data_IF_163387752939
#
_entry.id   IF_163387752939
#
_cell.length_a   1.000
_cell.length_b   1.000
_cell.length_c   1.000
_cell.angle_alpha   90.00
_cell.angle_beta   90.00
_cell.angle_gamma   90.00
#
_symmetry.space_group_name_H-M   'P 1'
#
loop_
_entity.id
_entity.type
_entity.pdbx_description
1 polymer ?
#
# COMPACT_ATOMS: atom_id res chain seq x y z
N UNK A 1 -18.18 29.23 1.35
CA UNK A 1 -16.77 28.13 2.06
C UNK A 1 -17.63 27.18 2.72
N UNK A 2 -17.29 26.35 2.06
CA UNK A 2 -17.69 24.99 3.03
C UNK A 2 -16.70 25.05 4.24
N UNK A 3 -17.42 25.05 5.44
CA UNK A 3 -16.42 24.34 6.70
C UNK A 3 -16.16 23.15 6.92
N UNK A 4 -15.42 22.77 6.72
CA UNK A 4 -14.49 21.44 6.64
C UNK A 4 -14.58 20.84 7.59
N UNK A 5 -15.53 19.97 8.51
CA UNK A 5 -15.66 19.66 9.57
C UNK A 5 -14.87 18.01 9.82
N UNK A 6 -13.58 18.45 10.23
CA UNK A 6 -13.23 16.71 10.50
C UNK A 6 -13.89 16.23 11.49
N UNK A 7 -14.24 14.54 10.89
CA UNK A 7 -14.41 13.76 12.27
C UNK A 7 -13.50 13.48 12.97
N UNK A 8 -13.90 13.27 14.22
CA UNK A 8 -12.88 12.68 15.21
C UNK A 8 -12.01 11.84 15.26
N UNK A 9 -12.42 10.73 13.84
CA UNK A 9 -11.55 9.82 13.60
C UNK A 9 -10.20 9.88 12.62
N UNK A 10 -11.22 11.40 11.90
CA UNK A 10 -9.86 11.66 11.20
C UNK A 10 -8.77 12.43 11.86
N UNK A 11 -9.24 13.26 12.90
CA UNK A 11 -8.18 14.01 13.81
C UNK A 11 -7.29 13.32 14.79
N UNK A 12 -8.06 11.89 15.41
CA UNK A 12 -6.70 11.28 15.71
C UNK A 12 -6.04 10.53 14.89
N UNK A 13 -6.70 10.08 13.80
CA UNK A 13 -5.49 9.53 12.37
C UNK A 13 -4.29 10.44 12.37
N UNK A 14 -4.47 11.49 12.16
CA UNK A 14 -3.98 13.32 11.99
C UNK A 14 -2.75 13.19 13.13
N UNK A 15 -3.31 13.24 14.44
CA UNK A 15 -2.60 13.11 15.58
C UNK A 15 -1.78 12.05 15.85
N UNK A 16 -2.02 10.27 15.44
CA UNK A 16 -1.17 9.31 15.58
C UNK A 16 -0.07 9.69 14.53
N UNK A 17 -0.48 9.96 12.75
CA UNK A 17 0.83 9.85 12.10
C UNK A 17 2.03 11.10 12.44
N UNK A 18 1.24 12.51 13.30
CA UNK A 18 2.23 13.12 13.54
C UNK A 18 3.39 12.39 14.47
N UNK A 19 2.49 11.97 15.77
CA UNK A 19 3.20 11.08 16.72
C UNK A 19 4.33 10.44 16.43
N UNK A 20 3.61 9.65 15.63
CA UNK A 20 4.68 8.00 14.75
C UNK A 20 5.81 8.88 14.35
N UNK A 21 5.53 10.18 13.75
CA UNK A 21 6.68 10.90 12.81
C UNK A 21 7.40 11.50 13.45
N UNK A 22 7.37 12.07 14.87
CA UNK A 22 8.04 13.03 15.42
C UNK A 22 9.02 11.74 16.42
N UNK A 23 8.35 10.68 16.62
CA UNK A 23 9.20 9.67 17.66
C UNK A 23 9.79 9.32 16.92
N UNK A 24 9.59 8.78 15.23
CA UNK A 24 10.69 8.39 14.69
C UNK A 24 11.89 9.33 14.50
N UNK A 25 11.90 10.55 14.23
CA UNK A 25 12.62 11.96 13.81
C UNK A 25 13.51 12.05 15.18
N UNK A 26 12.71 11.91 16.64
CA UNK A 26 13.51 11.42 17.67
C UNK A 26 14.49 10.73 18.17
N UNK A 27 13.79 9.49 17.89
CA UNK A 27 14.91 8.34 17.37
C UNK A 27 16.31 8.03 16.97
N UNK A 28 15.75 8.26 15.74
CA UNK A 28 16.69 8.52 14.25
C UNK A 28 17.94 9.68 14.95
N UNK A 29 17.27 11.11 15.09
CA UNK A 29 18.43 12.08 16.16
C UNK A 29 19.56 11.46 17.20
N UNK A 30 18.73 10.59 17.83
CA UNK A 30 19.48 9.95 18.87
C UNK A 30 20.61 9.05 19.01
N UNK A 31 19.95 8.31 17.65
CA UNK A 31 20.98 6.85 17.54
C UNK A 31 21.78 7.78 16.19
N UNK A 32 22.13 9.27 16.26
CA UNK A 32 23.03 9.50 15.28
C UNK A 32 23.04 8.80 14.10
N UNK A 33 21.51 8.79 13.31
CA UNK A 33 21.45 8.54 11.80
C UNK A 33 21.46 9.43 10.82
N UNK A 34 22.43 9.36 9.23
CA UNK A 34 22.65 10.59 8.69
C UNK A 34 21.60 11.18 8.20
N UNK A 35 20.53 10.30 7.91
CA UNK A 35 19.54 11.44 7.56
C UNK A 35 17.89 10.86 8.23
N UNK A 36 17.70 11.41 9.52
CA UNK A 36 16.86 11.30 10.36
C UNK A 36 15.11 11.16 9.25
N UNK A 37 15.57 12.44 8.70
CA UNK A 37 14.21 12.94 7.62
C UNK A 37 13.41 11.71 7.26
N UNK A 38 14.80 10.73 6.51
CA UNK A 38 14.05 9.59 5.91
C UNK A 38 12.86 8.54 6.94
N UNK A 39 13.43 8.46 8.16
CA UNK A 39 12.70 7.64 9.44
C UNK A 39 11.43 8.60 9.23
N UNK A 40 11.48 10.21 9.84
CA UNK A 40 10.12 11.01 10.02
C UNK A 40 9.28 10.77 8.20
N UNK A 41 10.10 10.57 6.90
CA UNK A 41 9.11 10.65 6.28
C UNK A 41 8.29 9.10 5.72
N UNK A 42 9.17 8.50 6.37
CA UNK A 42 8.32 7.21 6.23
C UNK A 42 7.57 6.75 7.18
N UNK A 43 7.33 6.96 8.33
CA UNK A 43 6.24 7.09 10.01
C UNK A 43 5.42 7.56 9.11
N UNK A 44 5.15 8.86 7.60
CA UNK A 44 3.84 9.07 7.16
C UNK A 44 3.54 8.54 6.23
N UNK A 45 4.36 8.20 5.35
CA UNK A 45 4.22 7.38 4.05
C UNK A 45 3.33 6.13 4.17
N UNK A 46 3.79 5.54 5.91
CA UNK A 46 3.70 4.12 6.00
C UNK A 46 1.77 4.28 6.55
N UNK A 47 1.75 5.83 7.17
CA UNK A 47 0.53 5.82 8.15
C UNK A 47 -0.65 5.70 7.15
N UNK A 48 -1.72 5.17 8.07
CA UNK A 48 -3.03 4.72 7.24
C UNK A 48 -3.93 4.61 8.55
N UNK A 49 -5.37 4.72 8.10
CA UNK A 49 -6.56 4.44 9.30
C UNK A 49 -6.68 3.32 9.68
N UNK A 50 -6.59 2.41 8.94
CA UNK A 50 -6.42 0.88 9.23
C UNK A 50 -5.66 0.01 9.34
N UNK A 51 -4.96 -0.65 10.44
CA UNK A 51 -3.89 -1.02 11.29
C UNK A 51 -3.54 -2.04 9.99
N UNK A 52 -3.91 -2.99 9.55
CA UNK A 52 -3.78 -3.95 8.33
C UNK A 52 -2.88 -3.36 7.05
N UNK A 53 -3.26 -2.51 7.17
CA UNK A 53 -2.96 -1.32 5.77
C UNK A 53 -1.76 -1.30 5.88
N UNK A 54 -1.33 -0.37 7.21
CA UNK A 54 0.00 0.08 7.88
C UNK A 54 0.77 -1.08 7.79
N UNK A 55 0.44 -2.23 8.41
CA UNK A 55 1.50 -3.26 8.47
C UNK A 55 2.15 -3.84 6.79
N UNK A 56 1.08 -4.03 5.73
CA UNK A 56 1.13 -4.65 4.65
C UNK A 56 2.38 -3.73 4.17
N UNK A 57 1.65 -1.91 4.09
CA UNK A 57 2.13 -1.57 3.57
C UNK A 57 3.95 -1.35 3.56
N UNK A 58 4.31 -0.98 5.12
CA UNK A 58 5.29 -1.57 5.78
C UNK A 58 6.06 -2.12 5.68
N UNK A 59 5.54 -3.57 5.54
CA UNK A 59 6.32 -4.73 5.14
C UNK A 59 6.99 -4.81 3.73
N UNK A 60 6.18 -4.17 2.40
CA UNK A 60 6.79 -4.15 1.11
C UNK A 60 7.34 -3.08 0.57
N UNK A 61 7.27 -1.80 1.80
CA UNK A 61 8.17 -0.78 1.81
C UNK A 61 9.94 -1.38 2.16
N UNK A 62 10.04 -2.12 3.35
CA UNK A 62 10.87 -2.41 4.12
C UNK A 62 12.02 -3.93 3.00
N UNK A 63 11.12 -4.36 2.18
CA UNK A 63 11.58 -5.45 1.40
C UNK A 63 12.14 -5.16 0.14
N UNK A 64 11.26 -3.97 -0.38
CA UNK A 64 11.75 -2.86 -1.55
C UNK A 64 12.62 -2.34 -1.10
N UNK A 65 13.14 -1.29 -0.29
CA UNK A 65 14.22 -0.39 -0.12
C UNK A 65 15.31 -1.81 0.20
N UNK A 66 15.10 -2.66 0.72
CA UNK A 66 16.33 -3.81 1.06
C UNK A 66 16.98 -3.87 -0.34
N UNK A 67 15.81 -4.64 -1.25
CA UNK A 67 16.49 -5.05 -2.67
C UNK A 67 16.89 -3.86 -3.28
N UNK A 68 16.71 -2.65 -3.53
CA UNK A 68 17.25 -1.46 -4.15
C UNK A 68 18.47 -1.31 -3.49
N UNK A 69 18.64 -0.97 -1.95
CA UNK A 69 20.19 -1.48 -1.43
C UNK A 69 20.48 -2.31 -1.94
N UNK A 70 20.36 -3.54 -1.82
CA UNK A 70 21.16 -4.72 -1.75
C UNK A 70 21.92 -4.77 -3.94
N UNK A 71 20.65 -4.30 -4.65
CA UNK A 71 21.14 -3.57 -6.34
C UNK A 71 22.20 -3.04 -6.37
N UNK A 72 21.73 -1.30 -5.58
CA UNK A 72 22.97 -0.33 -5.85
C UNK A 72 24.39 -0.65 -5.25
N UNK A 73 24.34 -1.40 -3.85
CA UNK A 73 25.70 -2.00 -3.22
C UNK A 73 26.47 -3.07 -4.32
N UNK A 74 26.00 -3.70 -5.00
CA UNK A 74 26.48 -4.39 -5.97
C UNK A 74 26.87 -3.65 -7.29
N UNK A 75 26.03 -3.05 -7.68
CA UNK A 75 26.16 -2.23 -8.73
C UNK A 75 27.85 -1.05 -9.03
N UNK A 76 27.16 -0.27 -8.15
CA UNK A 76 27.55 1.40 -8.13
C UNK A 76 28.97 0.86 -7.64
N UNK A 77 29.71 -0.11 -6.71
CA UNK A 77 31.56 -0.68 -6.92
C UNK A 77 31.57 -1.21 -8.07
N UNK A 78 30.72 -2.18 -8.47
CA UNK A 78 30.92 -2.83 -9.52
C UNK A 78 31.58 -2.35 -11.07
N UNK A 79 30.67 -1.05 -11.18
CA UNK A 79 30.79 0.10 -12.65
C UNK A 79 31.21 1.13 -11.95
N UNK A 80 32.00 1.24 -10.70
CA UNK A 80 32.15 2.82 -10.38
C UNK A 80 33.65 3.40 -11.83
N UNK A 81 34.20 2.55 -11.93
CA UNK A 81 35.43 2.92 -12.98
C UNK A 81 34.50 3.68 -14.68
N UNK A 82 33.34 3.24 -14.96
CA UNK A 82 32.46 3.38 -15.81
C UNK A 82 31.15 3.88 -15.89
N UNK A 83 31.15 5.53 -15.44
CA UNK A 83 30.23 5.92 -14.96
C UNK A 83 28.53 5.60 -16.12
N UNK A 84 29.10 5.70 -17.37
CA UNK A 84 27.88 5.71 -18.48
C UNK A 84 27.12 4.35 -18.16
N UNK A 85 27.96 3.06 -17.90
CA UNK A 85 27.99 1.78 -18.16
C UNK A 85 27.11 1.64 -16.52
N UNK A 86 27.19 2.38 -15.59
CA UNK A 86 26.28 2.17 -14.24
C UNK A 86 25.04 3.01 -14.35
N UNK A 87 25.42 4.35 -14.95
CA UNK A 87 23.87 5.31 -15.76
C UNK A 87 23.33 4.50 -16.21
N UNK A 88 23.55 3.25 -16.70
CA UNK A 88 22.97 2.76 -17.74
C UNK A 88 22.03 1.89 -17.57
N UNK A 89 23.11 0.62 -16.21
CA UNK A 89 22.36 -0.10 -15.44
C UNK A 89 21.48 0.20 -14.33
N UNK A 90 21.56 1.27 -13.45
CA UNK A 90 20.90 1.57 -12.49
C UNK A 90 19.48 1.92 -13.54
N UNK A 91 19.45 3.18 -14.40
CA UNK A 91 18.33 3.43 -15.30
C UNK A 91 17.61 1.56 -15.90
N UNK A 92 18.18 0.26 -16.05
CA UNK A 92 17.70 -0.55 -16.58
C UNK A 92 17.42 -1.11 -15.43
N UNK A 93 17.53 -1.09 -14.23
CA UNK A 93 17.55 -1.67 -12.88
C UNK A 93 15.88 -1.23 -12.53
N UNK A 94 15.85 0.10 -12.50
CA UNK A 94 14.75 1.08 -12.40
C UNK A 94 13.65 0.73 -13.39
N UNK A 95 14.20 0.68 -14.99
CA UNK A 95 13.01 0.28 -15.50
C UNK A 95 12.39 -1.13 -15.59
N UNK A 96 13.75 -2.10 -15.71
CA UNK A 96 12.73 -3.62 -14.61
C UNK A 96 12.13 -3.19 -13.57
N UNK A 97 12.33 -2.71 -12.24
CA UNK A 97 11.34 -2.70 -11.56
C UNK A 97 10.25 -1.99 -11.78
N UNK A 98 10.28 -0.76 -12.59
CA UNK A 98 8.85 -0.10 -13.08
C UNK A 98 7.96 -1.02 -13.79
N UNK A 99 8.19 -1.67 -15.00
CA UNK A 99 7.83 -2.73 -15.65
C UNK A 99 7.23 -3.72 -14.64
N UNK A 100 8.05 -4.74 -13.73
CA UNK A 100 7.36 -5.63 -12.80
C UNK A 100 5.78 -4.99 -12.10
N UNK A 101 6.45 -3.91 -11.13
CA UNK A 101 5.30 -3.18 -10.58
C UNK A 101 4.39 -2.82 -11.10
N UNK A 102 4.52 -2.53 -12.64
CA UNK A 102 3.12 -2.38 -13.83
C UNK A 102 2.49 -3.29 -14.26
N UNK A 103 3.01 -4.95 -14.48
CA UNK A 103 2.44 -5.89 -14.47
C UNK A 103 1.47 -6.04 -13.65
N UNK A 104 2.33 -6.29 -11.82
CA UNK A 104 1.65 -7.02 -10.74
C UNK A 104 0.43 -5.54 -10.48
N UNK A 105 -0.67 -6.36 -10.24
CA UNK A 105 -2.08 -5.61 -9.69
C UNK A 105 -2.17 -5.67 -8.08
N UNK A 106 -1.42 -6.31 -7.57
CA UNK A 106 -1.13 -6.34 -5.98
C UNK A 106 -0.74 -5.49 -5.18
N UNK A 107 -0.62 -5.76 -3.90
CA UNK A 107 0.30 -4.84 -3.04
C UNK A 107 1.49 -5.07 -3.03
N UNK A 108 2.33 -6.20 -3.88
CA UNK A 108 3.69 -6.29 -4.25
C UNK A 108 4.16 -5.60 -5.06
N UNK A 109 3.60 -4.97 -6.28
CA UNK A 109 3.96 -3.94 -7.02
C UNK A 109 4.08 -3.23 -6.35
N UNK A 110 4.47 -2.66 -4.87
CA UNK A 110 4.75 -1.90 -4.28
C UNK A 110 6.32 -2.04 -4.06
N UNK A 111 6.96 -3.22 -4.10
CA UNK A 111 7.82 -3.77 -3.53
C UNK A 111 9.11 -3.32 -5.05
N UNK A 112 8.76 -3.56 -6.04
CA UNK A 112 9.45 -3.69 -6.85
C UNK A 112 9.21 -1.96 -7.39
N UNK A 113 8.19 -1.10 -7.19
CA UNK A 113 8.37 0.30 -7.33
C UNK A 113 9.45 1.03 -6.35
N UNK A 114 9.17 0.62 -5.14
CA UNK A 114 10.62 0.97 -3.83
C UNK A 114 11.92 0.74 -4.69
N UNK A 115 12.06 -0.72 -4.88
CA UNK A 115 13.24 -1.29 -5.04
C UNK A 115 14.11 -0.26 -6.50
N UNK A 116 13.10 -0.09 -7.46
CA UNK A 116 13.94 1.08 -8.38
C UNK A 116 14.07 2.53 -7.90
N UNK A 117 13.16 2.45 -7.14
CA UNK A 117 13.20 4.72 -6.88
C UNK A 117 14.44 4.43 -5.62
N UNK A 118 14.16 3.55 -4.61
CA UNK A 118 15.24 3.28 -3.65
C UNK A 118 17.21 3.35 -4.58
N UNK A 119 17.30 2.34 -5.36
CA UNK A 119 18.29 2.06 -5.98
C UNK A 119 18.55 3.60 -7.17
N UNK A 120 17.95 4.01 -7.41
CA UNK A 120 18.33 5.63 -8.08
C UNK A 120 18.46 6.43 -6.95
N UNK A 121 17.34 6.54 -5.76
CA UNK A 121 17.96 7.79 -5.03
C UNK A 121 19.34 7.69 -4.53
N UNK A 122 20.13 6.47 -4.14
CA UNK A 122 21.24 6.15 -3.35
C UNK A 122 22.07 6.21 -4.41
N UNK A 123 21.74 5.24 -5.45
CA UNK A 123 22.83 4.94 -6.47
C UNK A 123 23.46 6.49 -7.18
N UNK A 124 22.42 7.18 -8.05
CA UNK A 124 23.20 8.08 -8.65
C UNK A 124 23.81 9.36 -7.41
N UNK A 125 23.82 9.42 -6.73
CA UNK A 125 24.32 10.53 -5.91
C UNK A 125 25.68 10.19 -5.50
N UNK A 126 25.69 8.97 -5.02
CA UNK A 126 26.92 7.93 -4.67
C UNK A 126 27.76 7.36 -5.97
N UNK A 127 27.80 7.76 -7.02
CA UNK A 127 28.58 7.33 -8.65
C UNK A 127 29.90 7.68 -8.15
N UNK A 128 30.18 9.29 -7.66
CA UNK A 128 31.69 9.68 -7.23
C UNK A 128 32.18 9.39 -5.93
N UNK A 129 31.25 8.82 -5.20
CA UNK A 129 31.44 7.58 -3.88
C UNK A 129 31.67 6.65 -3.86
N UNK A 130 31.91 5.67 -4.49
CA UNK A 130 31.76 3.95 -4.50
C UNK A 130 31.81 3.44 -3.10
N UNK A 131 32.39 4.33 -2.49
CA UNK A 131 33.59 3.59 -0.84
C UNK A 131 32.11 3.78 -0.02
N UNK A 132 31.77 4.93 -0.19
CA UNK A 132 30.41 5.27 0.93
C UNK A 132 28.65 4.30 0.47
N UNK A 133 29.05 3.67 -0.15
CA UNK A 133 27.68 2.91 -0.84
C UNK A 133 27.38 1.55 0.02
N UNK A 134 28.19 0.93 0.50
CA UNK A 134 27.86 0.11 2.09
C UNK A 134 26.93 0.50 3.01
N UNK A 135 27.92 1.83 3.58
CA UNK A 135 27.23 2.52 4.56
C UNK A 135 26.03 3.47 4.53
N UNK A 136 25.72 4.00 3.49
CA UNK A 136 24.69 4.31 2.99
C UNK A 136 23.48 3.38 2.57
N UNK A 137 23.73 2.52 2.41
CA UNK A 137 22.87 1.62 1.96
C UNK A 137 22.40 0.99 3.21
N UNK A 138 22.78 0.87 4.44
CA UNK A 138 22.72 0.04 5.45
C UNK A 138 22.22 1.22 6.50
N UNK A 139 22.50 2.78 6.27
CA UNK A 139 21.92 4.10 6.71
C UNK A 139 20.56 4.19 6.39
N UNK A 140 20.29 3.69 5.30
CA UNK A 140 19.09 4.03 4.57
C UNK A 140 17.90 2.74 4.76
N UNK A 141 18.85 1.47 5.32
CA UNK A 141 17.47 0.28 5.86
C UNK A 141 16.94 0.85 7.41
N UNK A 142 18.11 1.04 7.87
CA UNK A 142 17.76 1.34 9.46
C UNK A 142 17.15 2.48 9.38
N UNK A 143 16.86 3.75 8.68
CA UNK A 143 16.34 4.61 8.62
C UNK A 143 14.79 4.29 8.47
N UNK A 144 14.60 3.89 7.44
CA UNK A 144 13.27 3.49 6.47
C UNK A 144 12.49 1.71 7.98
N UNK A 145 13.35 1.29 8.54
CA UNK A 145 13.09 0.32 9.39
C UNK A 145 12.68 0.87 10.81
N UNK A 146 13.29 1.89 11.12
CA UNK A 146 12.77 2.71 12.63
C UNK A 146 11.72 3.79 11.95
N UNK A 147 11.53 4.12 10.27
CA UNK A 147 10.64 5.37 10.76
C UNK A 147 9.26 3.81 10.52
N UNK A 148 9.07 2.69 10.23
CA UNK A 148 7.90 1.74 9.92
C UNK A 148 8.03 1.37 11.43
N UNK A 149 8.90 0.97 12.29
CA UNK A 149 8.83 0.62 12.83
C UNK A 149 7.97 1.66 14.49
N UNK A 150 8.32 2.86 14.21
CA UNK A 150 7.33 4.05 14.89
C UNK A 150 5.88 4.00 14.60
N UNK A 151 6.06 4.08 13.71
CA UNK A 151 4.50 4.01 12.48
C UNK A 151 3.15 2.55 12.94
N UNK A 152 4.29 1.13 13.00
CA UNK A 152 3.43 0.87 13.32
C UNK A 152 2.89 0.40 14.99
N UNK A 153 4.06 0.82 15.66
CA UNK A 153 4.02 0.65 17.19
C UNK A 153 2.47 1.73 17.63
N UNK A 154 2.63 3.31 16.84
CA UNK A 154 1.63 3.95 17.51
C UNK A 154 0.69 3.97 16.21
N UNK A 155 0.28 3.44 15.49
CA UNK A 155 -1.18 2.80 14.90
C UNK A 155 -1.46 1.71 14.93
N UNK A 156 -0.63 0.83 15.57
CA UNK A 156 -1.12 -0.86 16.02
C UNK A 156 -1.57 -0.79 18.29
N UNK A 157 -0.83 0.55 18.55
CA UNK A 157 -1.18 0.13 20.02
C UNK A 157 -2.13 1.32 20.16
N UNK A 158 -2.35 2.44 19.79
CA UNK A 158 -3.02 3.57 20.37
C UNK A 158 -4.40 3.43 19.32
N UNK A 159 -5.24 2.69 20.06
CA UNK A 159 -7.04 3.10 18.89
C UNK A 159 -6.42 1.88 17.48
N UNK A 160 -5.98 1.02 17.75
CA UNK A 160 -6.59 0.00 16.47
C UNK A 160 -7.19 0.27 15.91
N UNK A 161 -7.94 0.85 14.63
CA UNK A 161 -8.59 0.31 13.40
C UNK A 161 -8.59 -0.98 12.69
N UNK A 162 -9.23 -2.25 13.16
CA UNK A 162 -9.92 -2.91 12.31
C UNK A 162 -10.09 -2.78 10.78
N UNK A 163 -9.84 -3.36 9.88
CA UNK A 163 -10.63 -4.00 8.90
C UNK A 163 -11.95 -4.47 8.75
N UNK A 164 -12.30 -5.04 9.72
CA UNK A 164 -13.17 -6.25 9.84
C UNK A 164 -14.95 -5.30 9.74
N UNK A 165 -15.08 -3.94 10.16
CA UNK A 165 -16.23 -2.81 9.82
C UNK A 165 -16.20 -2.31 8.33
N UNK A 166 -15.10 -1.84 8.04
CA UNK A 166 -14.73 -1.63 6.68
C UNK A 166 -15.41 -2.76 5.29
N UNK A 167 -15.04 -4.04 5.89
CA UNK A 167 -14.83 -4.98 4.75
C UNK A 167 -16.61 -5.20 4.76
N UNK A 168 -16.64 -5.70 6.14
CA UNK A 168 -18.27 -6.28 6.49
C UNK A 168 -19.51 -4.95 5.58
N UNK A 169 -19.34 -3.25 5.77
CA UNK A 169 -19.89 -2.81 5.47
C UNK A 169 -19.63 -2.61 3.98
N UNK A 170 -18.67 -2.51 3.34
CA UNK A 170 -18.49 -3.13 1.83
C UNK A 170 -19.00 -4.07 1.29
N UNK A 171 -19.29 -5.30 1.91
CA UNK A 171 -19.84 -6.40 1.32
C UNK A 171 -21.79 -6.49 1.64
N UNK A 172 -21.87 -5.99 2.66
CA UNK A 172 -23.44 -5.92 2.88
C UNK A 172 -23.93 -4.69 1.65
N UNK A 173 -23.24 -3.80 1.18
CA UNK A 173 -23.31 -2.89 0.36
C UNK A 173 -23.55 -3.65 -1.40
N UNK A 174 -22.47 -4.26 -1.51
CA UNK A 174 -21.89 -4.68 -2.80
C UNK A 174 -23.01 -6.00 -2.80
N UNK A 175 -23.71 -6.94 -1.89
CA UNK A 175 -24.61 -7.64 -1.62
C UNK A 175 -25.89 -6.75 -2.08
N UNK A 176 -26.28 -5.63 -1.08
CA UNK A 176 -27.47 -5.38 -1.38
C UNK A 176 -27.47 -4.34 -2.97
N UNK A 177 -26.41 -4.06 -3.83
CA UNK A 177 -26.71 -3.70 -4.94
C UNK A 177 -27.20 -5.03 -6.09
N UNK A 178 -25.88 -5.76 -5.80
CA UNK A 178 -26.62 -7.47 -6.63
C UNK A 178 -28.04 -7.20 -6.56
N UNK A 179 -28.68 -7.28 -4.76
CA UNK A 179 -29.94 -7.72 -5.11
C UNK A 179 -31.28 -6.55 -5.45
N UNK A 180 -30.97 -5.56 -5.35
CA UNK A 180 -31.56 -4.34 -6.48
C UNK A 180 -31.64 -4.69 -7.79
N UNK A 181 -30.55 -5.03 -8.46
CA UNK A 181 -30.14 -4.95 -9.84
C UNK A 181 -31.01 -6.78 -10.05
N UNK A 182 -30.66 -7.37 -9.09
CA UNK A 182 -31.45 -8.75 -9.77
C UNK A 182 -32.86 -8.43 -9.58
N UNK A 183 -33.01 -7.95 -8.47
CA UNK A 183 -35.17 -7.71 -8.24
C UNK A 183 -35.32 -6.74 -9.73
N UNK A 184 -34.64 -5.64 -9.95
CA UNK A 184 -35.24 -4.71 -11.33
C UNK A 184 -35.03 -5.44 -12.55
N UNK A 185 -34.14 -6.70 -12.62
CA UNK A 185 -34.42 -7.81 -14.18
C UNK A 185 -35.20 -8.30 -13.78
N UNK A 186 -35.89 -9.28 -12.77
CA UNK A 186 -36.86 -10.16 -12.38
C UNK A 186 -38.35 -9.32 -12.16
N UNK A 187 -38.59 -7.69 -11.93
CA UNK A 187 -39.70 -7.21 -11.91
C UNK A 187 -40.01 -6.64 -13.24
N UNK A 188 -41.64 -7.73 -13.69
CA UNK A 188 -42.39 -6.59 -14.45
C UNK A 188 -42.66 -5.02 -14.55
N UNK A 189 -41.91 -4.15 -13.86
CA UNK A 189 -41.92 -2.98 -13.94
C UNK A 189 -40.83 -2.43 -15.35
N UNK A 190 -40.78 -1.84 -16.27
CA UNK A 190 -39.96 -1.07 -16.89
C UNK A 190 -38.96 -0.37 -16.03
N UNK A 191 -38.21 -1.13 -15.88
CA UNK A 191 -36.82 -0.70 -15.12
C UNK A 191 -35.62 0.04 -15.88
N UNK A 192 -35.67 1.38 -15.50
CA UNK A 192 -34.86 2.82 -15.98
C UNK A 192 -33.59 2.52 -16.09
N UNK A 193 -33.11 1.85 -17.73
CA UNK A 193 -31.97 1.21 -18.19
C UNK A 193 -30.48 2.37 -17.53
N UNK A 194 -30.98 3.53 -16.85
CA UNK A 194 -29.82 4.34 -16.44
C UNK A 194 -29.72 3.86 -15.12
N UNK A 195 -30.65 3.46 -14.17
CA UNK A 195 -30.56 2.76 -13.06
C UNK A 195 -29.69 1.82 -12.82
N UNK A 196 -30.11 0.43 -13.81
CA UNK A 196 -29.75 -0.78 -14.32
C UNK A 196 -28.23 -0.09 -14.41
N UNK A 197 -27.98 0.41 -15.17
CA UNK A 197 -26.52 1.13 -15.70
C UNK A 197 -25.82 1.65 -14.09
N UNK A 198 -26.14 2.35 -13.75
CA UNK A 198 -25.27 2.82 -12.22
C UNK A 198 -25.22 1.47 -11.08
N UNK A 199 -26.41 0.43 -11.08
CA UNK A 199 -26.15 -0.68 -10.10
C UNK A 199 -24.88 -1.55 -10.44
N UNK A 200 -24.87 -1.90 -11.72
CA UNK A 200 -24.07 -2.33 -12.40
C UNK A 200 -22.36 -1.90 -12.05
N UNK A 201 -22.44 -0.25 -12.21
CA UNK A 201 -21.17 0.08 -12.10
C UNK A 201 -20.86 0.18 -10.67
N UNK A 202 -21.95 0.26 -9.84
CA UNK A 202 -21.45 0.54 -8.23
C UNK A 202 -20.83 -1.03 -7.90
N UNK A 203 -21.63 -2.18 -7.76
CA UNK A 203 -21.34 -3.60 -8.02
C UNK A 203 -20.17 -3.53 -8.52
N UNK A 204 -19.20 -3.02 -9.72
CA UNK A 204 -18.11 -3.93 -10.51
C UNK A 204 -17.21 -2.49 -9.33
N UNK A 205 -17.57 -1.70 -8.66
CA UNK A 205 -16.31 -0.57 -7.97
C UNK A 205 -16.77 -1.20 -6.30
N UNK A 206 -17.46 -2.06 -6.07
CA UNK A 206 -17.46 -2.37 -5.00
C UNK A 206 -16.63 -3.52 -4.74
N UNK A 207 -17.15 -4.57 -5.61
CA UNK A 207 -15.98 -5.69 -5.98
C UNK A 207 -14.69 -5.45 -6.13
N UNK A 208 -14.37 -4.48 -6.98
CA UNK A 208 -12.68 -3.81 -7.03
C UNK A 208 -12.34 -3.32 -5.71
N UNK A 209 -13.46 -3.02 -4.84
CA UNK A 209 -12.48 -2.05 -3.81
C UNK A 209 -12.27 -3.42 -2.64
N UNK A 210 -13.58 -4.56 -2.53
CA UNK A 210 -13.62 -6.24 -1.80
C UNK A 210 -12.38 -6.62 -2.04
N UNK A 211 -11.87 -6.66 -3.22
CA UNK A 211 -10.19 -7.40 -3.86
C UNK A 211 -8.91 -6.27 -3.65
N UNK A 212 -9.03 -5.39 -3.30
CA UNK A 212 -8.24 -4.47 -3.17
C UNK A 212 -8.02 -4.67 -1.62
N UNK A 213 -9.04 -4.45 -0.85
CA UNK A 213 -8.98 -4.73 1.07
C UNK A 213 -8.84 -6.25 0.91
N UNK A 214 -9.40 -6.87 0.47
CA UNK A 214 -8.92 -8.36 0.83
C UNK A 214 -7.42 -9.06 0.80
N UNK A 215 -6.43 -8.17 0.02
CA UNK A 215 -4.99 -8.12 0.09
C UNK A 215 -4.38 -7.86 1.56
N UNK A 216 -5.17 -7.24 2.33
CA UNK A 216 -4.71 -6.72 3.42
C UNK A 216 -5.09 -7.80 4.58
N UNK A 217 -5.72 -8.23 4.91
CA UNK A 217 -6.75 -9.27 5.60
C UNK A 217 -5.38 -10.48 5.80
N UNK A 218 -4.34 -10.90 5.78
CA UNK A 218 -3.52 -11.23 6.30
C UNK A 218 -2.96 -10.58 7.78
N UNK A 219 -2.56 -9.26 6.91
CA UNK A 219 -1.89 -8.35 8.04
C UNK A 219 -2.91 -7.80 9.30
N UNK A 220 -4.44 -7.66 8.76
CA UNK A 220 -5.26 -7.39 9.99
C UNK A 220 -4.76 -7.84 11.47
N UNK A 221 -5.32 -6.92 12.43
CA UNK A 221 -4.98 -7.12 14.12
C UNK A 221 -6.40 -8.16 14.35
N UNK A 222 -7.42 -8.07 14.09
CA UNK A 222 -8.35 -9.27 14.61
C UNK A 222 -8.20 -10.43 14.11
N UNK A 223 -9.76 -11.19 14.34
CA UNK A 223 -9.90 -12.61 14.10
C UNK A 223 -10.18 -12.71 12.57
N UNK A 224 -9.96 -11.67 11.36
CA UNK A 224 -10.25 -12.20 10.56
C UNK A 224 -9.20 -12.72 9.61
N UNK A 225 -8.44 -12.98 10.39
CA UNK A 225 -7.03 -13.62 9.24
C UNK A 225 -7.49 -15.09 9.00
N UNK A 226 -8.10 -15.28 9.90
CA UNK A 226 -8.73 -16.86 10.17
C UNK A 226 -9.76 -17.25 9.17
N UNK A 227 -10.86 -15.65 8.75
CA UNK A 227 -11.77 -15.65 7.45
C UNK A 227 -11.33 -15.54 6.50
N UNK A 228 -10.38 -14.94 5.81
CA UNK A 228 -9.23 -14.75 4.99
C UNK A 228 -10.36 -15.63 3.78
N UNK A 229 -10.01 -17.06 3.83
CA UNK A 229 -10.95 -18.04 2.96
C UNK A 229 -12.45 -17.84 2.45
N UNK A 230 -13.05 -17.28 3.46
CA UNK A 230 -14.68 -17.00 3.34
C UNK A 230 -14.73 -15.85 2.73
N UNK A 231 -14.08 -14.82 2.87
CA UNK A 231 -13.98 -13.59 1.95
C UNK A 231 -13.76 -13.45 0.96
N UNK A 232 -12.46 -14.51 0.45
CA UNK A 232 -11.97 -14.63 -0.81
C UNK A 232 -13.33 -15.86 -1.64
N UNK A 233 -14.21 -16.27 -1.17
CA UNK A 233 -15.42 -17.47 -1.89
C UNK A 233 -16.00 -16.26 -2.28
N UNK A 234 -16.61 -15.78 -0.84
CA UNK A 234 -17.44 -15.01 -1.27
C UNK A 234 -17.59 -13.66 -2.57
N UNK A 235 -16.28 -13.07 -2.55
CA UNK A 235 -15.47 -12.32 -3.51
C UNK A 235 -15.46 -12.81 -5.04
N UNK A 236 -15.47 -14.10 -5.40
CA UNK A 236 -15.29 -15.10 -6.24
C UNK A 236 -16.92 -15.55 -6.48
N UNK A 237 -17.98 -15.33 -5.86
CA UNK A 237 -19.07 -15.86 -6.06
C UNK A 237 -19.61 -14.05 -6.44
N UNK A 238 -19.40 -12.93 -5.64
CA UNK A 238 -19.73 -11.49 -6.19
C UNK A 238 -19.38 -11.80 -8.03
N UNK A 239 -18.10 -11.96 -7.92
CA UNK A 239 -17.91 -11.69 -9.09
C UNK A 239 -18.08 -12.59 -10.06
N UNK A 240 -18.47 -13.70 -10.31
CA UNK A 240 -19.51 -14.50 -10.57
C UNK A 240 -20.94 -13.95 -11.31
N UNK A 241 -21.74 -12.97 -10.28
CA UNK A 241 -22.55 -12.68 -9.96
C UNK A 241 -23.03 -12.05 -11.08
N UNK A 242 -21.92 -10.96 -11.22
CA UNK A 242 -21.86 -9.62 -12.14
C UNK A 242 -22.07 -9.91 -14.10
N UNK A 243 -21.33 -10.95 -14.42
CA UNK A 243 -21.69 -11.45 -15.96
C UNK A 243 -22.57 -12.13 -16.13
N UNK A 244 -23.02 -12.93 -15.13
CA UNK A 244 -24.43 -13.40 -15.45
C UNK A 244 -26.13 -12.91 -15.14
N UNK A 245 -25.69 -12.03 -14.48
CA UNK A 245 -26.71 -10.53 -14.97
C UNK A 245 -26.78 -9.81 -15.38
N UNK A 246 -25.56 -9.69 -15.72
CA UNK A 246 -25.32 -8.88 -17.56
C UNK A 246 -25.91 -9.79 -18.29
N UNK A 247 -26.04 -11.06 -18.28
CA UNK A 247 -25.87 -12.11 -19.53
C UNK A 247 -27.76 -11.90 -19.60
N UNK A 248 -28.51 -11.56 -18.55
CA UNK A 248 -29.81 -11.71 -18.62
C UNK A 248 -30.57 -10.55 -19.22
N UNK A 249 -29.95 -9.17 -19.03
CA UNK A 249 -29.97 -8.01 -19.60
C UNK A 249 -30.14 -7.62 -20.58
#
# INVERSE_FOLDING_TARGET
MQRIRFSRQQMLFYLKSFAGAMLALYLACRAGLPRPFWAFMTAYIVAHPLAGQVRSKALHRFVGTVLGCAATVVLVPALSAAPELLTLALALWTGLCLYLSLLDRSARSYVFLLAGYSAALIGFPLVEAPAAMFDTAVARVQEIGLGILCASLVHGLVLPASLAPSLLALMDRALGDARRWMNDLLGDGHADGMRMAADRQRLALDITQLRLLSTHVPFDTGNLRWTAGAIRAMQDRLSALAPTLSAIE
#
